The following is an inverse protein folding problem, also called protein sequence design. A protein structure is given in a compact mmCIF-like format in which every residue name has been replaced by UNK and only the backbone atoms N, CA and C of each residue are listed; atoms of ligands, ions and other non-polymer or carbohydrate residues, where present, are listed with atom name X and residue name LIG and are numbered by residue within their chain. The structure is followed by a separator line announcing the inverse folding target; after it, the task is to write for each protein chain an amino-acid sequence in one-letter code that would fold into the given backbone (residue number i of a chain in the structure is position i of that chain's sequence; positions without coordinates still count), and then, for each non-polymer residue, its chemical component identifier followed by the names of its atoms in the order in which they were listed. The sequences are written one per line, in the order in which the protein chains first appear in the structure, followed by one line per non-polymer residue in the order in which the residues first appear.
data_IF_935360808600
#
_entry.id   IF_935360808600
#
_cell.length_a   1.000
_cell.length_b   1.000
_cell.length_c   1.000
_cell.angle_alpha   90.00
_cell.angle_beta   90.00
_cell.angle_gamma   90.00
#
_symmetry.space_group_name_H-M   'P 1'
#
loop_
_entity.id
_entity.type
_entity.pdbx_description
1 polymer ?
#
# COMPACT_ATOMS: atom_id res chain seq x y z
N UNK A 1 4.02 20.90 -14.55
CA UNK A 1 5.30 19.98 -15.03
C UNK A 1 5.36 19.49 -14.14
N UNK A 2 5.81 18.12 -14.39
CA UNK A 2 5.93 17.11 -13.34
C UNK A 2 7.31 16.51 -13.45
N UNK A 3 8.12 17.05 -12.03
CA UNK A 3 9.56 16.68 -12.15
C UNK A 3 9.80 15.15 -11.77
N UNK A 4 10.26 14.35 -12.47
CA UNK A 4 10.75 13.27 -12.94
C UNK A 4 12.13 13.48 -11.58
N UNK A 5 12.40 11.95 -10.94
CA UNK A 5 13.84 11.38 -10.55
C UNK A 5 14.00 10.18 -10.56
N UNK A 6 15.09 10.02 -11.39
CA UNK A 6 15.91 8.52 -11.40
C UNK A 6 16.29 8.08 -9.65
N UNK A 7 15.66 7.30 -9.60
CA UNK A 7 16.14 6.82 -8.13
C UNK A 7 17.13 4.64 -8.39
N UNK A 8 17.84 4.91 -7.83
CA UNK A 8 19.06 3.56 -7.99
C UNK A 8 19.16 3.00 -6.48
N UNK A 9 19.03 1.88 -6.16
CA UNK A 9 18.98 1.18 -4.91
C UNK A 9 19.62 0.09 -5.41
N UNK A 10 20.60 -0.52 -4.20
CA UNK A 10 21.16 -2.07 -4.36
C UNK A 10 19.77 -2.88 -3.70
N UNK A 11 19.51 -3.79 -4.24
CA UNK A 11 18.59 -4.40 -3.71
C UNK A 11 18.97 -6.32 -3.63
N UNK A 12 18.75 -7.37 -2.51
CA UNK A 12 19.40 -8.62 -2.67
C UNK A 12 18.32 -9.22 -3.63
N UNK A 13 18.74 -10.19 -4.49
CA UNK A 13 18.23 -10.92 -5.15
C UNK A 13 16.78 -11.53 -4.91
N UNK A 14 16.58 -12.36 -3.58
CA UNK A 14 15.98 -13.02 -3.09
C UNK A 14 14.52 -12.13 -2.70
N UNK A 15 15.11 -10.77 -2.40
CA UNK A 15 14.07 -9.75 -2.08
C UNK A 15 13.49 -9.16 -2.93
N UNK A 16 14.10 -8.81 -4.15
CA UNK A 16 13.79 -8.48 -5.11
C UNK A 16 12.58 -9.63 -6.07
N UNK A 17 12.84 -11.12 -5.94
CA UNK A 17 12.11 -12.18 -5.72
C UNK A 17 10.72 -12.49 -5.11
N UNK A 18 10.99 -12.08 -3.76
CA UNK A 18 9.59 -12.15 -3.03
C UNK A 18 9.10 -10.59 -3.68
N UNK A 19 9.25 -10.09 -3.78
CA UNK A 19 8.56 -8.30 -3.92
C UNK A 19 7.85 -8.50 -5.20
N UNK A 20 8.21 -8.88 -6.78
CA UNK A 20 7.87 -9.44 -7.92
C UNK A 20 6.63 -10.46 -7.63
N UNK A 21 6.78 -11.50 -6.82
CA UNK A 21 5.90 -12.51 -6.41
C UNK A 21 4.60 -11.91 -5.83
N UNK A 22 4.74 -11.11 -4.93
CA UNK A 22 4.05 -10.17 -3.95
C UNK A 22 2.98 -9.53 -4.96
N UNK A 23 3.61 -8.33 -5.27
CA UNK A 23 2.90 -7.37 -6.54
C UNK A 23 2.43 -8.19 -7.35
N UNK A 24 2.90 -9.67 -8.00
CA UNK A 24 2.47 -10.53 -9.06
C UNK A 24 2.96 -9.45 -10.54
N UNK A 25 3.96 -8.59 -10.34
CA UNK A 25 4.47 -7.97 -11.56
C UNK A 25 6.16 -8.90 -11.86
N UNK A 26 6.46 -9.26 -13.35
CA UNK A 26 7.51 -9.41 -13.74
C UNK A 26 8.90 -8.63 -13.71
N UNK A 27 8.23 -7.53 -13.98
CA UNK A 27 9.19 -6.23 -14.39
C UNK A 27 9.66 -5.95 -12.96
N UNK A 28 11.35 -5.73 -13.02
CA UNK A 28 11.67 -4.88 -11.33
C UNK A 28 11.24 -3.74 -11.45
N UNK A 29 10.95 -2.72 -12.17
CA UNK A 29 10.58 -1.21 -11.83
C UNK A 29 8.90 -0.81 -11.64
N UNK A 30 8.33 -1.83 -12.32
CA UNK A 30 6.88 -1.79 -12.25
C UNK A 30 6.49 -2.61 -10.59
N UNK A 31 7.19 -3.79 -10.53
CA UNK A 31 7.39 -3.86 -8.60
C UNK A 31 7.79 -3.08 -8.04
N UNK A 32 8.58 -2.62 -7.89
CA UNK A 32 9.27 -1.24 -7.21
C UNK A 32 8.37 -0.39 -7.02
N UNK A 33 8.18 -0.04 -8.01
CA UNK A 33 6.73 1.31 -8.18
C UNK A 33 5.30 0.97 -7.64
N UNK A 34 4.81 -0.39 -7.69
CA UNK A 34 3.64 -0.71 -6.55
C UNK A 34 3.35 -0.88 -5.40
N UNK A 35 5.03 -0.88 -4.86
CA UNK A 35 5.72 -0.88 -3.47
C UNK A 35 5.89 0.19 -2.99
N UNK A 36 6.25 1.31 -3.75
CA UNK A 36 6.42 2.59 -3.28
C UNK A 36 5.11 3.29 -3.12
N UNK A 37 4.15 3.19 -3.89
CA UNK A 37 2.82 3.66 -4.55
C UNK A 37 1.57 2.73 -2.97
N UNK A 38 1.96 1.20 -2.78
CA UNK A 38 1.24 0.86 -1.56
C UNK A 38 1.92 0.90 0.01
N UNK A 39 3.27 1.10 0.15
CA UNK A 39 3.54 2.17 0.90
C UNK A 39 3.15 3.90 1.32
N UNK A 40 2.75 3.57 0.27
CA UNK A 40 2.47 5.54 0.53
C UNK A 40 1.09 5.73 0.91
N UNK A 41 0.29 4.58 0.29
CA UNK A 41 -1.04 4.47 0.36
C UNK A 41 -1.14 3.69 1.55
N UNK A 42 -0.62 2.92 2.12
CA UNK A 42 -0.87 1.80 3.16
C UNK A 42 -1.30 2.36 4.32
N UNK A 43 -2.75 2.25 4.87
CA UNK A 43 -3.32 2.52 6.17
C UNK A 43 -2.39 2.12 7.40
N UNK A 44 -1.53 1.37 7.44
CA UNK A 44 -0.52 0.73 8.55
C UNK A 44 0.94 2.07 8.82
N UNK A 45 1.00 2.28 7.44
CA UNK A 45 2.27 3.34 7.41
C UNK A 45 2.08 4.62 7.68
N UNK A 46 0.91 4.52 7.78
CA UNK A 46 0.26 6.49 8.14
C UNK A 46 -0.33 6.46 9.55
N UNK A 47 -0.21 7.37 10.38
CA UNK A 47 -0.73 7.27 11.93
C UNK A 47 -2.32 7.46 12.03
N UNK A 48 -2.50 8.20 10.92
CA UNK A 48 -4.15 8.63 10.87
C UNK A 48 -5.18 7.76 10.19
N UNK A 49 -4.51 6.75 9.39
CA UNK A 49 -5.03 5.79 8.34
C UNK A 49 -6.22 4.52 9.68
N UNK A 50 -5.22 4.30 10.84
CA UNK A 50 -6.00 3.85 12.09
C UNK A 50 -7.90 4.16 12.08
N UNK A 51 -7.16 5.08 12.73
CA UNK A 51 -8.35 6.31 12.56
C UNK A 51 -9.48 6.47 12.15
N UNK A 52 -9.40 6.40 10.41
CA UNK A 52 -10.02 5.95 9.94
C UNK A 52 -10.57 4.84 9.42
N UNK A 53 -9.95 3.52 9.79
CA UNK A 53 -10.30 2.48 10.09
C UNK A 53 -11.23 2.29 11.15
N UNK A 54 -11.62 2.32 12.09
CA UNK A 54 -12.01 2.46 13.19
C UNK A 54 -13.36 3.11 12.90
N UNK A 55 -13.24 4.55 12.29
CA UNK A 55 -14.50 5.27 12.12
C UNK A 55 -15.25 4.47 10.91
N UNK A 56 -14.76 3.64 9.91
CA UNK A 56 -15.56 2.90 8.76
C UNK A 56 -16.27 1.59 9.53
N UNK A 57 -15.55 0.74 10.61
CA UNK A 57 -15.89 -0.40 11.53
C UNK A 57 -17.27 -0.21 12.28
N UNK A 58 -16.94 1.52 13.16
CA UNK A 58 -18.05 1.59 13.69
C UNK A 58 -19.20 2.13 12.75
N UNK A 59 -19.11 3.27 11.32
CA UNK A 59 -20.06 3.05 10.84
C UNK A 59 -21.10 2.14 10.20
N UNK A 60 -20.13 0.71 10.32
CA UNK A 60 -20.69 -0.53 9.52
C UNK A 60 -21.86 -0.93 10.68
N UNK A 61 -21.03 -1.11 11.95
CA UNK A 61 -22.06 -1.23 13.23
C UNK A 61 -23.10 -1.01 13.37
N UNK A 62 -23.42 0.74 13.23
CA UNK A 62 -24.70 1.41 14.13
C UNK A 62 -25.60 1.53 12.72
N UNK A 63 -24.93 1.01 11.52
CA UNK A 63 -26.11 0.64 10.19
C UNK A 63 -26.54 -0.47 10.15
N UNK A 64 -25.87 -1.57 10.66
CA UNK A 64 -26.65 -2.98 11.30
C UNK A 64 -27.26 -2.75 11.76
N UNK A 65 -27.53 -2.04 13.47
CA UNK A 65 -28.31 -1.89 14.47
C UNK A 65 -29.54 -0.81 13.97
N UNK A 66 -29.57 -0.35 13.14
CA UNK A 66 -30.34 1.05 12.63
C UNK A 66 -31.05 0.24 11.53
N UNK A 67 -30.86 -1.38 11.05
CA UNK A 67 -32.09 -1.69 10.09
C UNK A 67 -32.11 -3.10 10.46
N UNK A 68 -32.65 -3.07 11.65
CA UNK A 68 -32.72 -4.37 12.61
C UNK A 68 -33.83 -3.89 14.12
#
# INVERSE_FOLDING_TARGET
MTKIVHVQTVLMENELAALKQKTNEESTKDAVAAAIYHYLECAYTHEDAWAKRLEKIMQKRQNILENN
#
